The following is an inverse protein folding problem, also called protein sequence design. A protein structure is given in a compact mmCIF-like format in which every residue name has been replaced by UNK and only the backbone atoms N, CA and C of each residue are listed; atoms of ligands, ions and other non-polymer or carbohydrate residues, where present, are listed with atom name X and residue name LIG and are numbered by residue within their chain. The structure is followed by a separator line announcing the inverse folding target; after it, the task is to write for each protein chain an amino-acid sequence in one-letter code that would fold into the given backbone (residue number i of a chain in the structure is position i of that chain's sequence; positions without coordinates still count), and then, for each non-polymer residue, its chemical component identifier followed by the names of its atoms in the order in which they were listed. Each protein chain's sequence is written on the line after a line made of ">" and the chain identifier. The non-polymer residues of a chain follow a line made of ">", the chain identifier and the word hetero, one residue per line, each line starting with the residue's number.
data_IF_526836621586
#
_entry.id   IF_526836621586
#
_cell.length_a   1.000
_cell.length_b   1.000
_cell.length_c   1.000
_cell.angle_alpha   90.00
_cell.angle_beta   90.00
_cell.angle_gamma   90.00
#
_symmetry.space_group_name_H-M   'P 1'
#
loop_
_entity.id
_entity.type
_entity.pdbx_description
1 polymer ?
#
# COMPACT_ATOMS: atom_id res chain seq x y z
N UNK A 1 7.12 42.68 -59.35
CA UNK A 1 7.24 41.79 -58.29
C UNK A 1 5.89 41.75 -57.67
N UNK A 2 5.11 40.79 -58.01
CA UNK A 2 4.82 39.68 -56.87
C UNK A 2 4.32 40.47 -55.54
N UNK A 3 2.87 40.33 -55.08
CA UNK A 3 2.01 38.94 -55.30
C UNK A 3 0.60 39.42 -55.00
N UNK A 4 -0.94 38.62 -55.77
CA UNK A 4 -1.74 38.70 -55.62
C UNK A 4 -2.40 37.80 -54.42
N UNK A 5 -3.45 38.43 -53.95
CA UNK A 5 -4.62 37.45 -53.30
C UNK A 5 -5.74 37.27 -54.71
N UNK A 6 -6.32 35.57 -54.87
CA UNK A 6 -7.31 35.61 -54.15
C UNK A 6 -7.94 34.35 -54.14
N UNK A 7 -9.10 34.50 -53.76
CA UNK A 7 -10.41 33.92 -53.31
C UNK A 7 -9.68 32.14 -54.14
N UNK A 8 -10.55 30.65 -53.34
CA UNK A 8 -10.90 30.02 -53.77
C UNK A 8 -12.01 29.30 -53.60
N UNK A 9 -13.28 28.90 -54.54
CA UNK A 9 -14.12 28.40 -54.69
C UNK A 9 -14.24 26.75 -53.80
N UNK A 10 -15.46 26.90 -53.50
CA UNK A 10 -16.24 25.69 -53.01
C UNK A 10 -15.80 24.83 -54.23
N UNK A 11 -15.65 23.24 -54.36
CA UNK A 11 -15.83 21.82 -54.74
C UNK A 11 -16.16 20.86 -54.19
N UNK A 12 -17.91 20.27 -54.30
CA UNK A 12 -17.88 19.13 -53.78
C UNK A 12 -17.54 18.26 -54.34
N UNK A 13 -17.47 17.24 -53.39
CA UNK A 13 -17.08 16.15 -54.09
C UNK A 13 -17.88 14.89 -53.24
N UNK A 14 -19.01 14.64 -53.29
CA UNK A 14 -19.63 13.35 -53.55
C UNK A 14 -18.72 11.96 -52.98
N UNK A 15 -18.63 11.36 -51.99
CA UNK A 15 -17.94 9.86 -51.90
C UNK A 15 -19.05 9.01 -51.15
N UNK A 16 -19.30 7.80 -51.62
CA UNK A 16 -19.86 6.92 -51.19
C UNK A 16 -20.17 6.22 -49.87
N UNK A 17 -21.04 6.54 -49.16
CA UNK A 17 -21.07 5.22 -47.65
C UNK A 17 -20.59 4.25 -47.75
N UNK A 18 -19.07 3.92 -47.41
CA UNK A 18 -19.44 2.19 -46.82
C UNK A 18 -20.02 2.54 -45.11
N UNK A 19 -20.23 1.73 -45.01
CA UNK A 19 -20.91 1.65 -43.07
C UNK A 19 -20.17 0.86 -42.69
N UNK A 20 -19.72 1.71 -41.52
CA UNK A 20 -18.75 0.67 -40.45
C UNK A 20 -20.21 0.89 -39.44
N UNK A 21 -20.61 -0.32 -38.76
CA UNK A 21 -21.33 -0.75 -37.87
C UNK A 21 -20.92 -0.44 -36.70
N UNK A 22 -21.92 0.30 -36.09
CA UNK A 22 -21.41 1.25 -34.97
C UNK A 22 -20.82 0.80 -33.70
N UNK A 23 -20.51 1.58 -32.83
CA UNK A 23 -19.88 1.14 -31.82
C UNK A 23 -20.57 1.78 -30.74
N UNK A 24 -21.46 0.73 -30.98
CA UNK A 24 -22.42 1.11 -29.57
C UNK A 24 -21.23 1.72 -27.85
N UNK A 25 -21.89 2.94 -27.72
CA UNK A 25 -21.50 3.32 -26.63
C UNK A 25 -22.59 2.02 -25.57
N UNK A 26 -22.08 1.87 -24.64
CA UNK A 26 -22.61 0.87 -23.62
C UNK A 26 -23.22 2.20 -22.77
N UNK A 27 -24.03 2.69 -22.87
CA UNK A 27 -24.62 3.12 -21.80
C UNK A 27 -24.58 2.43 -20.58
N UNK A 28 -24.29 2.30 -19.33
CA UNK A 28 -24.78 1.97 -18.28
C UNK A 28 -26.32 1.66 -18.05
N UNK A 29 -26.95 0.28 -18.12
CA UNK A 29 -28.15 -0.37 -18.31
C UNK A 29 -29.05 -0.01 -16.75
N UNK A 30 -29.16 0.93 -16.64
CA UNK A 30 -29.61 1.16 -15.04
C UNK A 30 -30.71 -0.32 -14.04
N UNK A 31 -29.89 -1.14 -14.89
CA UNK A 31 -30.59 -3.04 -14.51
C UNK A 31 -29.90 -3.90 -14.57
N UNK A 32 -28.53 -3.88 -14.08
CA UNK A 32 -27.49 -4.96 -13.57
C UNK A 32 -28.04 -5.34 -12.34
N UNK A 33 -29.50 -5.52 -12.24
CA UNK A 33 -29.95 -6.52 -11.51
C UNK A 33 -29.04 -7.84 -11.31
N UNK A 34 -27.99 -8.00 -10.34
CA UNK A 34 -26.72 -9.24 -9.79
C UNK A 34 -28.39 -10.36 -9.88
N UNK A 35 -27.89 -11.56 -10.05
CA UNK A 35 -28.53 -12.24 -9.45
C UNK A 35 -28.45 -12.53 -7.80
N UNK A 36 -29.34 -12.07 -7.37
CA UNK A 36 -29.65 -12.20 -5.75
C UNK A 36 -29.10 -13.50 -5.50
N UNK A 37 -27.62 -13.56 -5.12
CA UNK A 37 -27.43 -14.78 -4.53
C UNK A 37 -28.55 -14.68 -3.09
N UNK A 38 -29.28 -15.80 -3.27
CA UNK A 38 -30.31 -15.95 -1.87
C UNK A 38 -29.57 -16.06 -0.79
N UNK A 39 -28.61 -15.02 0.06
CA UNK A 39 -28.31 -15.08 1.05
C UNK A 39 -30.11 -14.98 1.92
N UNK A 40 -29.82 -16.01 1.92
CA UNK A 40 -30.75 -16.21 2.86
C UNK A 40 -29.89 -15.34 4.63
N UNK A 41 -30.34 -14.86 4.83
CA UNK A 41 -29.29 -13.95 5.88
C UNK A 41 -28.98 -14.49 6.79
N UNK A 42 -27.98 -15.12 6.66
CA UNK A 42 -27.40 -15.85 8.38
C UNK A 42 -27.19 -14.81 9.10
N UNK A 43 -27.65 -15.11 10.13
CA UNK A 43 -27.25 -14.09 11.13
C UNK A 43 -26.21 -14.38 11.84
N UNK A 44 -24.93 -13.24 11.93
CA UNK A 44 -23.66 -13.64 12.18
C UNK A 44 -23.98 -13.19 13.33
N UNK A 45 -24.84 -13.81 14.32
CA UNK A 45 -24.30 -13.06 16.16
C UNK A 45 -23.14 -13.41 16.58
N UNK A 46 -22.46 -12.78 17.57
CA UNK A 46 -21.77 -13.37 18.52
C UNK A 46 -22.69 -14.44 19.45
N UNK A 47 -21.30 -15.27 19.29
CA UNK A 47 -21.48 -16.25 20.54
C UNK A 47 -21.91 -15.84 21.73
N UNK A 48 -22.24 -16.28 22.84
CA UNK A 48 -22.76 -16.83 24.65
C UNK A 48 -21.27 -15.95 24.95
N UNK A 49 -20.01 -16.48 24.19
CA UNK A 49 -18.71 -15.70 25.03
C UNK A 49 -18.24 -14.26 24.29
N UNK A 50 -19.70 -13.99 23.40
CA UNK A 50 -19.17 -12.25 22.76
C UNK A 50 -18.11 -12.73 21.57
N UNK A 51 -17.64 -13.85 21.08
CA UNK A 51 -17.00 -14.19 20.22
C UNK A 51 -17.27 -14.10 18.48
N UNK A 52 -17.02 -13.95 17.63
CA UNK A 52 -17.25 -14.41 16.43
C UNK A 52 -17.52 -15.90 16.12
N UNK A 53 -18.39 -16.29 15.65
CA UNK A 53 -18.33 -18.04 14.70
C UNK A 53 -16.94 -17.83 13.89
N UNK A 54 -16.40 -17.04 13.39
CA UNK A 54 -15.24 -17.46 12.86
C UNK A 54 -14.00 -16.97 13.59
N UNK A 55 -13.68 -16.78 14.47
CA UNK A 55 -12.85 -16.46 15.43
C UNK A 55 -13.34 -17.05 17.00
N UNK A 56 -13.48 -18.65 16.87
CA UNK A 56 -13.70 -18.77 18.60
C UNK A 56 -12.59 -18.63 19.50
N UNK A 57 -13.18 -19.38 20.61
CA UNK A 57 -11.88 -19.43 21.75
C UNK A 57 -10.45 -20.08 21.33
N UNK A 58 -10.76 -21.53 20.82
CA UNK A 58 -10.46 -22.55 20.09
C UNK A 58 -9.75 -22.30 18.83
N UNK A 59 -10.05 -21.20 18.48
CA UNK A 59 -9.36 -20.81 17.04
C UNK A 59 -7.96 -21.30 16.72
N UNK A 60 -7.52 -21.44 15.11
CA UNK A 60 -6.35 -22.20 14.79
C UNK A 60 -6.03 -21.20 13.69
N UNK A 61 -4.71 -21.07 12.87
CA UNK A 61 -4.38 -20.58 11.65
C UNK A 61 -5.22 -21.88 10.98
N UNK A 62 -6.10 -21.36 9.42
CA UNK A 62 -6.59 -22.00 9.01
C UNK A 62 -8.20 -22.34 9.07
N UNK A 63 -8.53 -22.21 10.74
CA UNK A 63 -10.28 -22.66 10.73
C UNK A 63 -10.54 -22.13 9.82
N UNK A 64 -11.61 -23.09 9.47
CA UNK A 64 -12.91 -22.80 8.94
C UNK A 64 -14.22 -23.20 8.97
N UNK A 65 -15.09 -22.51 9.36
CA UNK A 65 -16.51 -22.89 9.13
C UNK A 65 -17.29 -23.85 8.42
N UNK A 66 -18.06 -24.44 8.95
CA UNK A 66 -19.02 -25.84 7.86
C UNK A 66 -19.08 -24.98 6.46
N UNK A 67 -19.32 -23.75 6.43
CA UNK A 67 -19.36 -23.10 5.06
C UNK A 67 -18.09 -22.58 4.47
N UNK A 68 -17.02 -23.17 5.12
CA UNK A 68 -15.89 -22.95 4.48
C UNK A 68 -15.09 -21.34 4.28
N UNK A 69 -15.91 -20.42 4.92
CA UNK A 69 -15.78 -19.16 5.54
C UNK A 69 -14.33 -19.12 6.55
N UNK A 70 -13.43 -18.48 6.00
CA UNK A 70 -12.08 -18.14 7.40
C UNK A 70 -12.09 -16.60 7.46
N UNK A 71 -11.45 -16.52 9.15
CA UNK A 71 -10.82 -15.18 8.73
C UNK A 71 -8.76 -15.61 8.62
N UNK A 72 -8.48 -14.92 8.02
CA UNK A 72 -7.20 -14.30 7.89
C UNK A 72 -6.46 -14.31 9.11
N UNK A 73 -5.33 -15.29 9.16
CA UNK A 73 -4.03 -15.46 10.04
C UNK A 73 -3.77 -13.97 10.21
N UNK A 74 -3.85 -13.33 11.04
CA UNK A 74 -2.87 -11.81 11.87
C UNK A 74 -2.11 -12.23 12.82
N UNK A 75 -1.74 -13.44 13.20
CA UNK A 75 -0.67 -13.47 14.23
C UNK A 75 0.62 -13.21 13.98
N UNK A 76 0.96 -13.23 12.51
CA UNK A 76 2.29 -12.41 12.15
C UNK A 76 2.26 -11.26 11.73
N UNK A 77 1.53 -10.67 12.31
CA UNK A 77 1.17 -8.66 12.29
C UNK A 77 2.49 -8.21 13.49
N UNK A 78 3.20 -7.15 13.11
CA UNK A 78 3.89 -6.31 14.24
C UNK A 78 5.24 -6.52 13.79
N UNK A 79 6.54 -5.80 14.74
CA UNK A 79 7.51 -5.76 14.59
C UNK A 79 8.14 -7.22 14.40
N UNK A 80 8.78 -7.57 13.26
CA UNK A 80 9.06 -8.73 13.30
C UNK A 80 8.22 -10.01 13.88
N UNK A 81 6.88 -9.89 13.02
CA UNK A 81 5.77 -11.10 13.02
C UNK A 81 5.35 -11.10 14.54
N UNK A 82 5.83 -10.10 15.02
CA UNK A 82 5.25 -10.03 17.03
C UNK A 82 6.37 -10.73 17.75
N UNK A 83 7.22 -11.24 17.30
CA UNK A 83 7.98 -12.52 17.84
C UNK A 83 9.28 -11.27 18.39
N UNK A 84 9.32 -10.12 18.45
CA UNK A 84 10.70 -9.23 19.04
C UNK A 84 9.67 -8.12 19.83
N UNK A 85 9.80 -7.73 21.03
CA UNK A 85 10.03 -6.15 21.14
C UNK A 85 10.51 -5.00 20.25
N UNK A 86 9.54 -4.11 20.08
CA UNK A 86 10.16 -3.01 19.90
C UNK A 86 11.86 -2.73 20.21
N UNK A 87 12.37 -2.40 19.69
CA UNK A 87 13.61 -1.65 20.34
C UNK A 87 13.78 -0.59 20.76
N UNK A 88 14.27 -0.36 22.23
CA UNK A 88 14.30 0.68 22.33
C UNK A 88 15.56 1.18 22.19
N UNK A 89 14.93 3.07 21.84
CA UNK A 89 16.02 4.18 20.96
C UNK A 89 16.62 4.52 22.93
N UNK A 90 17.83 4.60 22.64
CA UNK A 90 18.38 5.40 23.42
C UNK A 90 18.69 6.76 23.44
N UNK A 91 17.64 7.30 24.08
CA UNK A 91 18.02 9.08 24.80
C UNK A 91 19.15 9.63 24.19
N UNK A 92 20.17 9.24 24.63
CA UNK A 92 21.76 9.72 24.62
C UNK A 92 22.10 10.07 22.62
N UNK A 93 21.56 8.98 22.06
CA UNK A 93 21.83 8.65 20.76
C UNK A 93 21.49 9.11 19.65
N UNK A 94 21.06 10.87 19.50
CA UNK A 94 19.97 11.34 18.50
C UNK A 94 20.05 12.25 18.02
N UNK A 95 19.84 12.61 16.98
CA UNK A 95 20.06 13.81 16.00
C UNK A 95 18.89 14.48 16.17
N UNK A 96 18.78 15.53 17.36
CA UNK A 96 18.04 16.41 17.19
C UNK A 96 17.67 17.47 16.36
N UNK A 97 16.81 17.54 15.61
CA UNK A 97 16.38 18.58 14.60
C UNK A 97 15.81 20.06 15.01
N UNK A 98 16.08 20.56 16.68
CA UNK A 98 15.88 21.89 16.53
C UNK A 98 17.52 22.29 17.02
N UNK A 99 18.50 21.38 17.37
CA UNK A 99 19.78 21.88 17.20
C UNK A 99 20.66 22.02 16.44
N UNK A 100 21.79 22.38 16.13
CA UNK A 100 22.45 22.90 14.82
C UNK A 100 23.01 21.83 14.63
N UNK A 101 22.84 21.36 13.05
CA UNK A 101 22.69 22.55 11.93
C UNK A 101 21.63 22.63 11.69
N UNK A 102 20.22 21.65 12.13
CA UNK A 102 19.25 21.84 11.36
C UNK A 102 18.00 22.76 11.83
N UNK A 103 18.05 23.02 13.16
CA UNK A 103 17.23 24.25 13.50
C UNK A 103 15.84 24.45 12.82
N UNK A 104 15.32 23.21 13.14
CA UNK A 104 13.69 22.86 12.52
C UNK A 104 12.95 23.74 13.71
N UNK A 105 11.52 24.45 13.35
CA UNK A 105 10.90 25.26 14.29
C UNK A 105 9.91 24.59 15.08
N UNK A 106 9.88 24.31 15.84
CA UNK A 106 9.29 23.50 17.01
C UNK A 106 7.80 23.84 17.29
N UNK A 107 7.53 25.32 16.83
CA UNK A 107 6.09 26.28 16.99
C UNK A 107 5.28 26.03 16.02
N UNK A 108 5.60 25.66 14.79
CA UNK A 108 4.87 25.39 13.55
C UNK A 108 4.52 26.69 12.75
N UNK A 109 5.17 27.82 13.21
CA UNK A 109 5.16 28.82 12.07
C UNK A 109 5.77 28.59 10.97
N UNK A 110 6.82 28.64 11.03
CA UNK A 110 7.89 28.11 9.84
C UNK A 110 7.47 26.61 9.34
N UNK A 111 7.60 27.13 8.21
CA UNK A 111 7.90 24.83 7.43
C UNK A 111 9.78 24.57 8.42
N UNK A 112 9.34 23.28 8.60
CA UNK A 112 10.16 22.82 9.13
C UNK A 112 10.87 21.39 8.80
N UNK A 113 10.23 21.20 7.32
CA UNK A 113 10.25 20.08 6.11
C UNK A 113 11.89 20.05 5.61
N UNK A 114 12.61 21.07 5.55
CA UNK A 114 13.90 20.80 5.04
C UNK A 114 15.02 20.50 6.59
N UNK A 115 14.79 21.32 7.54
CA UNK A 115 15.27 21.19 8.71
C UNK A 115 15.58 19.83 8.96
N UNK A 116 14.08 19.22 8.84
CA UNK A 116 13.69 17.88 9.61
C UNK A 116 14.60 16.62 7.81
N UNK A 117 13.87 16.86 7.47
CA UNK A 117 14.84 15.97 5.98
C UNK A 117 16.13 16.08 5.92
N UNK A 118 16.86 16.69 6.29
CA UNK A 118 18.18 16.82 6.46
C UNK A 118 18.75 16.22 7.50
N UNK A 119 17.93 16.02 8.64
CA UNK A 119 18.69 15.31 9.70
C UNK A 119 18.06 14.04 9.95
N UNK A 120 17.06 13.49 9.02
CA UNK A 120 16.99 12.19 8.18
C UNK A 120 17.91 11.80 7.53
N UNK A 121 18.58 12.84 6.31
CA UNK A 121 19.68 12.22 5.62
C UNK A 121 21.03 11.92 6.01
N UNK A 122 21.31 13.37 7.51
CA UNK A 122 22.49 12.90 8.31
C UNK A 122 22.24 11.29 8.94
N UNK A 123 21.03 10.57 9.64
CA UNK A 123 21.13 9.68 9.88
C UNK A 123 21.44 8.63 8.86
N UNK A 124 20.36 8.51 7.76
CA UNK A 124 21.09 7.91 6.81
C UNK A 124 22.49 7.81 6.27
N UNK A 125 23.45 8.83 6.27
CA UNK A 125 25.03 8.91 6.46
C UNK A 125 25.31 8.38 7.04
N UNK A 126 25.12 8.23 8.53
CA UNK A 126 25.45 7.14 9.45
C UNK A 126 25.30 5.79 9.52
N UNK A 127 24.02 5.43 8.38
CA UNK A 127 24.11 3.67 8.73
C UNK A 127 22.73 3.67 9.20
N UNK A 128 21.63 4.48 10.03
CA UNK A 128 20.95 4.54 10.56
C UNK A 128 20.97 5.30 12.00
N UNK A 129 19.96 5.91 12.62
CA UNK A 129 19.60 6.56 13.55
C UNK A 129 18.76 7.11 14.05
N UNK A 130 18.42 7.65 15.27
CA UNK A 130 17.63 8.10 15.80
C UNK A 130 17.64 9.93 15.28
N UNK A 131 16.19 10.27 14.34
CA UNK A 131 16.09 11.70 14.34
C UNK A 131 15.04 12.00 15.39
N UNK A 132 15.17 12.54 16.48
CA UNK A 132 14.62 13.59 17.38
C UNK A 132 13.86 14.99 16.73
N UNK A 133 12.29 14.80 17.40
CA UNK A 133 11.49 15.97 16.85
C UNK A 133 11.21 16.28 18.75
N UNK A 134 11.96 17.22 19.42
CA UNK A 134 11.10 17.02 21.06
C UNK A 134 10.01 18.07 20.86
N UNK A 135 9.17 18.11 22.15
CA UNK A 135 7.83 18.46 21.98
C UNK A 135 7.86 19.63 21.14
N UNK A 136 7.02 20.08 20.58
CA UNK A 136 6.24 20.79 19.82
C UNK A 136 5.53 20.69 18.23
N UNK A 137 5.07 21.80 17.42
CA UNK A 137 4.44 21.29 16.28
C UNK A 137 5.53 21.57 15.10
N UNK A 138 5.10 20.64 13.96
CA UNK A 138 6.28 20.91 13.06
C UNK A 138 5.05 20.43 11.81
N UNK A 139 5.09 22.14 11.36
CA UNK A 139 4.94 22.19 9.79
C UNK A 139 5.84 21.70 8.94
N UNK A 140 5.37 20.74 8.02
CA UNK A 140 5.96 19.90 7.04
C UNK A 140 4.77 20.21 5.59
N UNK A 141 5.35 20.57 4.49
CA UNK A 141 4.61 20.43 3.20
C UNK A 141 5.34 20.05 2.34
N UNK A 142 5.09 19.16 1.64
CA UNK A 142 5.58 18.61 -0.08
C UNK A 142 6.50 20.00 -0.62
N UNK A 143 7.57 20.11 -0.85
CA UNK A 143 8.30 20.66 -1.26
C UNK A 143 8.13 20.87 -3.09
N UNK A 144 8.71 21.92 -3.75
CA UNK A 144 8.48 21.69 -5.26
C UNK A 144 9.43 20.73 -6.13
N UNK A 145 8.48 20.34 -6.88
CA UNK A 145 8.82 19.02 -7.56
C UNK A 145 8.96 17.69 -6.90
N UNK A 146 8.44 17.25 -5.13
CA UNK A 146 8.36 16.39 -4.79
C UNK A 146 6.82 16.15 -4.03
N UNK A 147 6.38 14.74 -4.62
CA UNK A 147 5.29 13.97 -3.80
C UNK A 147 5.02 13.47 -2.18
N UNK A 148 6.26 14.36 -1.79
CA UNK A 148 6.32 13.79 -0.74
C UNK A 148 6.61 15.01 0.39
N UNK A 149 6.49 15.37 1.59
CA UNK A 149 6.73 16.18 2.58
C UNK A 149 8.57 15.61 3.23
N UNK A 150 8.19 14.30 4.04
CA UNK A 150 9.50 13.66 4.43
C UNK A 150 9.85 12.74 3.73
N UNK A 151 11.21 11.79 3.33
CA UNK A 151 11.62 10.99 2.47
C UNK A 151 12.56 9.84 3.77
N UNK A 152 12.09 8.92 4.24
CA UNK A 152 13.14 8.06 4.85
C UNK A 152 13.63 6.95 4.04
N UNK A 153 14.69 6.87 3.48
CA UNK A 153 15.21 6.33 1.96
C UNK A 153 15.88 4.65 2.37
N UNK A 154 16.25 4.68 3.82
CA UNK A 154 17.32 4.22 3.92
C UNK A 154 16.78 3.12 5.37
N UNK A 155 17.70 2.16 5.65
CA UNK A 155 16.94 1.04 6.72
C UNK A 155 17.57 1.90 8.11
N UNK A 156 16.84 1.38 9.33
CA UNK A 156 17.29 1.29 10.55
C UNK A 156 17.50 2.82 11.14
N UNK A 157 16.76 3.75 10.40
CA UNK A 157 15.73 4.93 10.53
C UNK A 157 15.02 5.32 11.76
N UNK A 158 15.01 5.90 12.90
CA UNK A 158 13.63 5.93 13.31
C UNK A 158 13.50 7.61 13.65
N UNK A 159 12.17 7.80 12.95
CA UNK A 159 11.99 9.14 13.45
C UNK A 159 10.98 9.17 14.81
N UNK A 160 11.27 9.63 15.85
CA UNK A 160 11.21 10.12 17.17
C UNK A 160 10.59 11.34 17.65
N UNK A 161 9.77 11.44 18.03
CA UNK A 161 9.39 12.17 18.81
C UNK A 161 9.10 12.42 20.47
N UNK A 162 8.55 13.24 21.67
CA UNK A 162 8.75 13.75 22.65
C UNK A 162 7.06 12.81 23.72
N UNK A 163 6.22 12.38 23.14
CA UNK A 163 4.69 11.74 22.77
C UNK A 163 4.11 11.93 22.49
N UNK A 164 2.97 11.62 21.56
CA UNK A 164 1.80 11.26 20.67
C UNK A 164 0.89 12.84 21.09
N UNK A 165 0.92 13.47 22.32
CA UNK A 165 0.62 14.52 22.87
C UNK A 165 1.17 15.84 23.12
N UNK A 166 2.07 15.45 22.88
CA UNK A 166 3.46 16.50 22.31
C UNK A 166 4.15 17.13 21.77
N UNK A 167 4.66 15.93 20.75
CA UNK A 167 4.92 16.42 19.26
C UNK A 167 4.03 15.95 18.21
N UNK A 168 3.55 17.36 17.45
CA UNK A 168 3.03 16.91 16.12
C UNK A 168 3.46 17.63 15.18
N UNK A 169 3.26 16.42 14.05
CA UNK A 169 3.57 16.68 12.83
C UNK A 169 2.45 17.23 11.56
N UNK A 170 2.29 18.10 11.07
CA UNK A 170 1.11 18.40 10.31
C UNK A 170 1.42 18.98 9.02
N UNK A 171 0.67 18.35 7.80
CA UNK A 171 1.05 19.28 6.52
C UNK A 171 0.16 20.55 6.63
N UNK A 172 0.49 21.65 5.72
CA UNK A 172 -0.63 22.50 5.68
C UNK A 172 -0.97 22.92 4.01
N UNK A 173 -0.52 21.67 3.39
CA UNK A 173 -1.27 22.01 2.11
C UNK A 173 -2.66 21.30 1.76
N UNK A 174 -3.44 21.72 1.28
CA UNK A 174 -4.86 21.07 0.97
C UNK A 174 -4.93 20.50 0.16
N UNK A 175 -4.12 20.50 -1.39
CA UNK A 175 -3.88 20.06 -2.57
C UNK A 175 -2.78 18.94 -2.22
N UNK A 176 -2.39 17.56 -1.58
CA UNK A 176 -2.55 16.42 -1.87
C UNK A 176 -2.22 15.29 -2.36
N UNK A 177 -3.26 15.59 -3.84
CA UNK A 177 -3.45 14.43 -4.38
C UNK A 177 -1.85 13.91 -5.35
N UNK A 178 -2.09 12.46 -4.54
CA UNK A 178 -1.11 11.62 -5.27
C UNK A 178 0.28 11.77 -4.45
N UNK A 179 0.49 12.85 -3.45
CA UNK A 179 1.17 13.17 -2.04
C UNK A 179 1.20 12.25 -1.22
N UNK A 180 3.09 12.41 -0.60
CA UNK A 180 2.91 11.60 1.14
C UNK A 180 3.14 12.62 2.20
N UNK A 181 2.65 12.47 3.29
CA UNK A 181 3.13 13.78 4.34
C UNK A 181 4.57 12.76 4.50
N UNK A 182 5.02 11.63 5.16
CA UNK A 182 5.61 10.55 5.57
C UNK A 182 5.91 9.42 4.34
N UNK A 183 6.85 9.57 3.59
CA UNK A 183 7.47 8.09 2.62
C UNK A 183 8.27 7.92 3.61
N UNK A 184 8.63 6.36 3.42
CA UNK A 184 9.30 5.30 3.60
C UNK A 184 10.00 4.39 2.56
N UNK A 185 10.91 4.88 1.82
CA UNK A 185 11.02 3.87 0.78
C UNK A 185 12.16 4.86 -0.03
N UNK A 186 12.66 3.96 -1.34
CA UNK A 186 13.66 4.29 -1.83
C UNK A 186 12.88 3.85 -3.93
N UNK A 187 12.09 3.90 -3.76
CA UNK A 187 10.98 2.95 -5.08
C UNK A 187 10.70 1.50 -4.97
N UNK A 188 10.04 1.09 -5.65
CA UNK A 188 9.22 -0.29 -5.69
C UNK A 188 10.57 -1.49 -5.38
N UNK A 189 9.86 -2.51 -4.92
CA UNK A 189 10.71 -3.62 -5.02
C UNK A 189 11.33 -4.54 -6.23
N UNK A 190 13.00 -3.90 -6.18
CA UNK A 190 14.05 -4.80 -7.02
C UNK A 190 14.01 -5.87 -7.27
N UNK A 191 13.44 -6.51 -8.45
CA UNK A 191 13.36 -7.59 -8.99
C UNK A 191 15.08 -7.98 -9.40
N UNK A 192 15.26 -9.19 -8.45
CA UNK A 192 16.73 -9.66 -9.19
C UNK A 192 16.58 -10.41 -10.46
N UNK A 193 17.44 -10.96 -11.53
CA UNK A 193 17.50 -12.33 -12.42
C UNK A 193 16.86 -13.37 -11.85
N UNK A 194 16.63 -13.88 -10.55
CA UNK A 194 16.52 -15.29 -10.13
C UNK A 194 15.00 -15.32 -10.10
N UNK A 195 14.36 -16.07 -10.67
CA UNK A 195 12.48 -16.26 -10.87
C UNK A 195 12.38 -17.63 -10.50
N UNK A 196 11.05 -18.16 -10.91
CA UNK A 196 10.81 -19.69 -11.03
C UNK A 196 9.15 -19.33 -11.08
N UNK A 197 8.50 -20.25 -11.62
CA UNK A 197 6.94 -20.46 -11.87
C UNK A 197 6.66 -21.16 -10.95
N UNK A 198 5.31 -21.09 -10.34
CA UNK A 198 4.53 -22.63 -9.58
C UNK A 198 4.51 -23.53 -10.55
N UNK A 199 5.11 -24.48 -10.08
CA UNK A 199 4.84 -25.96 -10.95
C UNK A 199 3.54 -26.89 -10.39
N UNK A 200 2.67 -26.85 -9.38
CA UNK A 200 1.41 -27.07 -8.98
C UNK A 200 0.52 -25.86 -8.15
N UNK A 201 -0.83 -25.65 -8.38
CA UNK A 201 -1.74 -25.07 -7.90
C UNK A 201 -1.62 -25.33 -5.98
N UNK A 202 -2.14 -24.68 -5.58
CA UNK A 202 -2.09 -24.59 -3.95
C UNK A 202 -3.33 -24.31 -3.56
N UNK A 203 -4.41 -24.75 -3.09
CA UNK A 203 -5.76 -24.91 -2.54
C UNK A 203 -6.22 -23.44 -1.45
N UNK A 204 -5.36 -23.57 -0.54
CA UNK A 204 -5.06 -22.80 0.91
C UNK A 204 -3.84 -22.51 0.95
N UNK A 205 -4.27 -21.40 1.80
CA UNK A 205 -3.50 -20.70 2.41
C UNK A 205 -2.22 -21.65 3.10
N UNK A 206 -0.63 -21.25 2.43
CA UNK A 206 0.46 -22.30 2.86
C UNK A 206 1.80 -21.39 2.81
N UNK A 207 3.06 -22.34 3.24
CA UNK A 207 4.15 -21.60 3.59
C UNK A 207 4.70 -22.46 2.56
N UNK A 208 4.42 -23.55 1.92
CA UNK A 208 5.46 -24.36 1.04
C UNK A 208 4.78 -24.17 -0.38
N UNK A 209 5.72 -23.89 -0.94
CA UNK A 209 5.33 -23.20 -2.63
C UNK A 209 6.08 -24.49 -3.80
N UNK A 210 5.52 -25.12 -3.97
CA UNK A 210 5.91 -26.02 -5.31
C UNK A 210 6.45 -25.29 -6.87
N UNK A 211 7.48 -24.97 -6.78
CA UNK A 211 7.93 -24.59 -7.93
C UNK A 211 9.27 -25.35 -8.99
N UNK A 212 9.01 -24.63 -10.17
CA UNK A 212 9.94 -25.20 -11.81
C UNK A 212 11.34 -25.52 -11.04
N UNK A 213 12.05 -24.24 -10.46
CA UNK A 213 13.58 -24.90 -10.59
C UNK A 213 13.42 -23.82 -8.83
N UNK A 214 14.64 -24.31 -8.21
CA UNK A 214 14.86 -23.95 -7.13
C UNK A 214 16.20 -22.65 -7.35
N UNK A 215 17.01 -23.22 -8.45
CA UNK A 215 18.22 -22.66 -8.51
C UNK A 215 18.52 -21.08 -8.34
N UNK A 216 19.66 -20.30 -7.70
CA UNK A 216 19.72 -19.37 -7.18
C UNK A 216 19.31 -19.14 -5.94
N UNK A 217 17.98 -19.64 -5.31
CA UNK A 217 17.24 -19.20 -4.28
C UNK A 217 18.00 -19.63 -3.42
N UNK A 218 18.11 -19.08 -2.20
CA UNK A 218 18.72 -19.47 -0.92
C UNK A 218 17.64 -18.29 0.43
N UNK A 219 17.75 -19.16 1.28
CA UNK A 219 17.67 -19.04 2.79
C UNK A 219 17.97 -17.38 3.11
N UNK A 220 16.95 -16.70 3.76
CA UNK A 220 16.88 -15.37 3.80
C UNK A 220 16.41 -14.40 2.63
N UNK A 221 16.42 -14.90 1.71
CA UNK A 221 15.95 -14.00 0.29
C UNK A 221 14.72 -13.73 0.56
N UNK A 222 14.38 -12.32 0.13
CA UNK A 222 13.36 -12.08 -0.52
C UNK A 222 12.83 -12.27 -1.64
N UNK A 223 11.63 -12.45 -1.47
CA UNK A 223 10.63 -13.08 -2.44
C UNK A 223 9.26 -12.14 -3.20
N UNK A 224 9.02 -11.59 -3.93
CA UNK A 224 8.18 -11.12 -4.76
C UNK A 224 7.18 -12.34 -5.45
N UNK A 225 6.26 -12.89 -5.39
CA UNK A 225 4.95 -13.65 -5.58
C UNK A 225 4.14 -12.48 -6.36
N UNK A 226 3.99 -12.75 -8.09
CA UNK A 226 2.97 -11.98 -8.70
C UNK A 226 2.21 -13.38 -9.39
N UNK A 227 1.27 -12.51 -9.61
CA UNK A 227 0.11 -13.12 -10.53
C UNK A 227 -0.58 -12.50 -12.08
N UNK A 228 -0.36 -13.02 -12.78
CA UNK A 228 -1.76 -12.26 -13.94
C UNK A 228 -2.84 -12.55 -13.73
N UNK A 229 -3.38 -10.95 -13.65
CA UNK A 229 -5.03 -11.14 -13.80
C UNK A 229 -5.30 -11.85 -14.85
N UNK A 230 -6.23 -13.07 -14.77
CA UNK A 230 -6.77 -13.89 -15.78
C UNK A 230 -8.04 -13.47 -16.21
N UNK A 231 -8.43 -13.70 -17.41
CA UNK A 231 -10.10 -14.53 -16.89
C UNK A 231 -10.90 -15.07 -16.08
N UNK A 232 -10.03 -16.33 -15.81
CA UNK A 232 -10.39 -16.53 -14.80
C UNK A 232 -10.70 -16.60 -13.23
N UNK A 233 -9.81 -16.07 -13.10
CA UNK A 233 -9.26 -14.70 -12.16
C UNK A 233 -10.75 -14.17 -11.43
N UNK A 234 -11.22 -12.88 -12.52
CA UNK A 234 -11.90 -11.91 -13.12
C UNK A 234 -13.35 -12.92 -12.48
N UNK A 235 -13.31 -14.00 -13.17
CA UNK A 235 -14.86 -14.57 -13.29
C UNK A 235 -15.01 -15.05 -11.79
N UNK A 236 -13.62 -16.02 -11.15
CA UNK A 236 -13.32 -16.38 -9.62
C UNK A 236 -13.94 -15.53 -8.98
N UNK A 237 -13.69 -13.86 -8.64
CA UNK A 237 -14.10 -13.33 -8.13
C UNK A 237 -15.60 -12.67 -8.63
N UNK A 238 -16.07 -12.77 -9.36
CA UNK A 238 -17.35 -11.86 -9.87
C UNK A 238 -17.13 -10.39 -10.29
N UNK A 239 -15.26 -10.06 -10.75
CA UNK A 239 -15.35 -8.88 -10.81
C UNK A 239 -14.63 -8.37 -12.71
N UNK A 240 -15.35 -9.47 -13.69
CA UNK A 240 -14.80 -8.79 -14.88
C UNK A 240 -15.50 -8.00 -15.39
N UNK A 241 -16.71 -7.24 -15.26
CA UNK A 241 -17.32 -6.10 -15.82
C UNK A 241 -16.22 -4.77 -14.94
N UNK A 242 -16.03 -5.08 -13.41
CA UNK A 242 -15.37 -4.05 -12.34
C UNK A 242 -13.79 -3.82 -12.64
N UNK A 243 -13.32 -5.15 -12.97
CA UNK A 243 -11.57 -5.04 -13.08
C UNK A 243 -11.31 -5.05 -14.54
N UNK A 244 -12.32 -4.97 -15.53
CA UNK A 244 -11.40 -5.48 -17.06
C UNK A 244 -10.55 -4.56 -17.53
N UNK A 245 -10.38 -3.36 -16.97
CA UNK A 245 -8.73 -2.67 -17.48
C UNK A 245 -7.17 -3.52 -16.61
N UNK A 246 -7.80 -4.46 -15.64
CA UNK A 246 -6.83 -5.16 -15.05
C UNK A 246 -6.23 -6.08 -15.77
N UNK A 247 -7.16 -6.94 -16.95
CA UNK A 247 -6.87 -8.26 -17.64
C UNK A 247 -5.19 -8.13 -18.46
N UNK A 248 -5.01 -9.09 -18.02
CA UNK A 248 -3.37 -9.36 -18.39
C UNK A 248 -2.18 -8.58 -18.02
N UNK A 249 -2.68 -7.92 -16.94
CA UNK A 249 -1.83 -7.21 -15.73
C UNK A 249 -1.14 -8.50 -15.20
N UNK A 250 0.27 -7.94 -14.88
CA UNK A 250 1.05 -8.73 -13.69
C UNK A 250 1.20 -8.12 -12.13
N UNK A 251 0.76 -8.74 -11.36
CA UNK A 251 0.67 -7.94 -10.02
C UNK A 251 1.14 -8.47 -8.76
N UNK A 252 1.78 -7.68 -7.94
CA UNK A 252 2.52 -8.73 -7.03
C UNK A 252 1.21 -9.04 -5.77
N UNK A 253 1.44 -10.17 -5.54
CA UNK A 253 0.21 -10.79 -4.38
C UNK A 253 0.91 -11.01 -2.99
N UNK A 254 2.12 -11.02 -2.79
CA UNK A 254 2.78 -11.67 -1.62
C UNK A 254 4.09 -10.75 -1.40
N UNK A 255 4.63 -10.91 -0.51
CA UNK A 255 6.20 -10.00 -0.13
C UNK A 255 6.54 -11.26 0.86
N UNK A 256 7.90 -12.01 0.86
CA UNK A 256 7.51 -13.19 1.62
C UNK A 256 9.74 -13.57 1.59
N UNK A 257 9.77 -14.07 3.01
CA UNK A 257 11.08 -14.26 2.73
C UNK A 257 11.15 -15.47 3.18
N UNK A 258 12.41 -15.92 2.70
CA UNK A 258 12.78 -17.97 2.08
C UNK A 258 13.26 -18.41 3.50
N UNK A 259 12.70 -19.33 4.26
CA UNK A 259 13.05 -19.57 5.20
C UNK A 259 13.86 -21.32 5.15
N UNK A 260 13.57 -21.57 3.53
CA UNK A 260 13.86 -23.21 3.23
C UNK A 260 13.65 -22.90 1.64
N UNK A 261 15.11 -24.19 1.43
CA UNK A 261 14.57 -24.39 -0.09
C UNK A 261 15.11 -25.68 -0.05
N UNK A 262 14.27 -26.90 -0.93
CA UNK A 262 14.73 -27.99 -1.29
C UNK A 262 14.41 -28.41 -2.45
N UNK A 263 15.52 -28.18 -3.07
CA UNK A 263 16.31 -28.65 -5.11
C UNK A 263 15.59 -30.36 -5.18
N UNK A 264 15.52 -30.95 -4.05
CA UNK A 264 14.93 -32.58 -4.50
C UNK A 264 13.58 -32.26 -4.84
N UNK A 265 13.17 -31.68 -3.61
CA UNK A 265 11.59 -31.77 -4.26
C UNK A 265 11.08 -30.67 -4.60
N UNK A 266 11.76 -29.82 -5.51
CA UNK A 266 11.68 -28.47 -5.80
C UNK A 266 10.58 -27.76 -4.87
N UNK A 267 10.55 -27.41 -3.85
CA UNK A 267 10.09 -26.50 -2.91
C UNK A 267 10.52 -25.20 -2.17
N UNK A 268 10.30 -24.11 -2.28
CA UNK A 268 10.18 -23.08 -1.11
C UNK A 268 9.79 -22.98 0.04
N UNK A 269 10.34 -22.52 0.97
CA UNK A 269 9.18 -22.38 2.66
C UNK A 269 9.18 -20.77 2.83
N UNK A 270 8.14 -20.69 3.00
CA UNK A 270 7.87 -18.85 3.01
C UNK A 270 8.03 -18.39 4.93
N UNK A 271 8.21 -17.88 5.06
CA UNK A 271 7.92 -17.41 6.46
C UNK A 271 6.73 -17.28 7.35
N UNK A 272 5.70 -16.75 6.40
CA UNK A 272 4.33 -16.38 6.41
C UNK A 272 3.59 -17.27 5.78
N UNK A 273 2.51 -17.99 5.88
CA UNK A 273 1.46 -18.32 5.00
C UNK A 273 1.34 -17.49 3.87
N UNK A 274 0.77 -17.87 2.51
CA UNK A 274 0.24 -17.02 1.42
C UNK A 274 -1.52 -17.34 1.89
N UNK A 275 -1.89 -15.78 1.68
CA UNK A 275 -3.45 -15.45 1.94
C UNK A 275 -4.51 -15.84 1.18
N UNK A 276 -4.22 -16.41 0.39
CA UNK A 276 -4.70 -16.74 -1.03
C UNK A 276 -4.29 -17.86 -2.09
N UNK A 277 -5.45 -18.60 -2.36
CA UNK A 277 -5.39 -19.94 -3.12
C UNK A 277 -4.18 -19.28 -4.77
N UNK A 278 -3.00 -20.48 -5.12
CA UNK A 278 -2.11 -19.90 -5.99
C UNK A 278 -2.62 -21.20 -6.72
N UNK A 279 -2.98 -20.40 -8.16
CA UNK A 279 -3.47 -21.38 -9.38
C UNK A 279 -2.58 -20.89 -10.25
N UNK A 280 -2.25 -22.18 -10.83
CA UNK A 280 -1.31 -22.44 -12.61
C UNK A 280 -1.98 -21.67 -13.57
N UNK A 281 -3.20 -21.37 -13.34
CA UNK A 281 -3.71 -20.68 -14.94
C UNK A 281 -4.01 -18.65 -14.12
N UNK A 282 -3.40 -18.42 -13.22
CA UNK A 282 -3.01 -17.46 -12.73
C UNK A 282 -1.71 -17.24 -13.31
N UNK A 283 -0.89 -17.65 -13.83
CA UNK A 283 0.84 -17.72 -13.93
C UNK A 283 1.76 -17.01 -12.92
N UNK A 284 1.44 -17.77 -11.80
CA UNK A 284 1.88 -17.37 -10.73
C UNK A 284 3.55 -17.64 -10.69
N UNK A 285 4.56 -16.38 -10.47
CA UNK A 285 6.05 -16.19 -10.52
C UNK A 285 6.49 -16.07 -9.15
N UNK A 286 7.40 -16.30 -8.86
CA UNK A 286 8.02 -16.28 -7.55
C UNK A 286 9.27 -15.69 -8.12
N UNK A 287 9.49 -14.16 -7.92
CA UNK A 287 10.51 -13.38 -8.45
C UNK A 287 11.57 -12.96 -7.08
N UNK A 288 13.00 -13.12 -7.07
CA UNK A 288 13.45 -12.67 -5.64
C UNK A 288 13.80 -11.57 -6.00
N UNK A 289 14.28 -10.56 -4.66
CA UNK A 289 14.59 -8.85 -5.07
C UNK A 289 15.73 -8.72 -4.52
N UNK A 290 16.59 -7.70 -4.45
CA UNK A 290 17.15 -7.59 -3.35
C UNK A 290 16.40 -7.09 -2.27
N UNK A 291 17.72 -6.37 -1.67
CA UNK A 291 17.32 -6.63 0.09
C UNK A 291 16.53 -5.34 0.44
N UNK A 292 15.02 -5.61 0.85
CA UNK A 292 14.30 -4.27 1.17
C UNK A 292 15.09 -3.27 2.34
N UNK A 293 14.39 -2.03 2.56
CA UNK A 293 14.59 -1.32 3.87
C UNK A 293 13.93 -1.74 4.97
N UNK A 294 14.32 -1.86 5.72
CA UNK A 294 14.29 -2.61 7.10
C UNK A 294 14.80 -1.96 8.56
N UNK A 295 13.99 -1.97 9.37
CA UNK A 295 13.97 -1.40 11.04
C UNK A 295 13.96 0.39 10.93
N UNK A 296 12.74 0.57 10.43
CA UNK A 296 12.04 2.20 10.16
C UNK A 296 10.86 1.80 11.12
N UNK A 297 11.26 3.16 11.80
CA UNK A 297 10.29 3.29 13.25
C UNK A 297 9.82 4.86 12.71
N UNK A 298 8.81 4.55 13.41
CA UNK A 298 7.84 5.96 13.48
C UNK A 298 7.34 5.81 14.99
N UNK A 299 7.80 6.87 15.61
CA UNK A 299 7.73 6.18 17.31
C UNK A 299 6.94 7.98 18.18
N UNK A 300 6.11 7.75 19.22
CA UNK A 300 6.40 8.94 20.14
C UNK A 300 5.36 10.25 19.19
N UNK A 301 4.82 10.59 18.05
CA UNK A 301 4.36 11.56 17.56
C UNK A 301 3.18 11.22 16.90
N UNK A 302 2.26 12.44 16.83
CA UNK A 302 1.06 12.39 15.67
C UNK A 302 1.36 12.79 14.39
N UNK A 303 0.80 12.91 13.38
CA UNK A 303 0.59 13.28 12.24
C UNK A 303 -0.96 13.93 11.52
N UNK A 304 -1.00 14.96 11.33
CA UNK A 304 -2.07 15.47 10.83
C UNK A 304 -2.02 16.00 9.57
N UNK A 305 -3.34 16.23 8.76
CA UNK A 305 -3.31 16.92 7.70
C UNK A 305 -4.22 17.86 7.51
N UNK A 306 -3.97 19.20 7.22
CA UNK A 306 -5.10 20.63 6.93
C UNK A 306 -6.29 20.05 5.76
N UNK A 307 -7.25 20.47 6.42
CA UNK A 307 -8.83 20.34 5.93
C UNK A 307 -8.87 20.52 4.87
N UNK A 308 -9.04 20.03 3.91
CA UNK A 308 -9.81 20.65 1.80
C UNK A 308 -10.90 21.55 2.05
N UNK A 309 -10.82 22.76 2.24
CA UNK A 309 -11.59 23.81 2.13
C UNK A 309 -12.56 23.67 1.05
N UNK A 310 -12.56 23.03 0.37
CA UNK A 310 -13.19 22.36 -1.15
C UNK A 310 -14.96 21.99 -0.91
N UNK A 311 -15.71 21.89 -1.46
CA UNK A 311 -16.42 20.98 -1.39
C UNK A 311 -16.35 19.83 -2.52
N UNK A 312 -17.06 19.01 -2.40
CA UNK A 312 -17.10 17.54 -2.88
C UNK A 312 -16.40 16.73 -2.43
N UNK A 313 -17.14 15.82 -1.75
CA UNK A 313 -16.34 14.25 -0.96
C UNK A 313 -17.27 13.20 -1.44
N UNK A 314 -18.00 13.26 -2.34
CA UNK A 314 -19.20 12.25 -2.86
C UNK A 314 -17.85 11.04 -3.68
N UNK A 315 -18.43 9.64 -3.22
CA UNK A 315 -17.72 8.45 -4.24
C UNK A 315 -16.60 8.73 -5.55
N UNK A 316 -17.26 9.54 -6.16
CA UNK A 316 -16.75 9.81 -7.51
C UNK A 316 -15.99 10.81 -7.81
N UNK A 317 -16.15 12.15 -7.07
CA UNK A 317 -15.22 13.22 -6.97
C UNK A 317 -13.72 13.57 -6.84
N UNK A 318 -13.37 12.28 -6.79
CA UNK A 318 -12.00 12.10 -6.63
C UNK A 318 -11.56 12.26 -8.51
N UNK A 319 -12.48 12.48 -9.46
CA UNK A 319 -12.10 12.16 -11.01
C UNK A 319 -12.57 14.01 -11.65
N UNK A 320 -12.86 14.44 -10.24
CA UNK A 320 -14.01 15.91 -10.70
C UNK A 320 -12.88 17.31 -10.50
N UNK A 321 -12.25 18.04 -11.21
CA UNK A 321 -10.89 18.81 -10.80
C UNK A 321 -11.98 19.43 -10.46
N UNK A 322 -11.27 20.12 -9.08
CA UNK A 322 -12.10 21.38 -8.28
C UNK A 322 -12.35 21.18 -7.63
N UNK A 323 -12.87 20.06 -7.04
CA UNK A 323 -12.90 19.68 -5.76
C UNK A 323 -12.00 18.75 -4.73
N UNK A 324 -12.63 18.68 -3.56
CA UNK A 324 -11.44 18.60 -2.32
C UNK A 324 -11.57 16.95 -2.26
N UNK A 325 -12.60 16.25 -2.96
CA UNK A 325 -12.40 14.45 -3.42
C UNK A 325 -11.25 14.30 -4.62
N UNK A 326 -11.19 15.21 -5.29
CA UNK A 326 -10.08 15.36 -6.18
C UNK A 326 -8.80 15.74 -5.80
N UNK A 327 -8.63 16.52 -5.25
CA UNK A 327 -7.49 17.06 -4.49
C UNK A 327 -6.77 16.69 -3.18
N UNK A 328 -7.73 15.48 -2.66
CA UNK A 328 -7.11 14.33 -1.44
C UNK A 328 -6.88 13.04 -2.12
N UNK A 329 -7.06 13.08 -3.77
CA UNK A 329 -7.30 11.49 -4.08
C UNK A 329 -5.69 10.89 -3.99
N UNK A 330 -5.61 9.90 -3.57
CA UNK A 330 -4.72 8.95 -3.25
C UNK A 330 -3.36 10.20 -1.99
N UNK A 331 -4.40 10.68 -1.55
CA UNK A 331 -3.60 11.32 -0.28
C UNK A 331 -3.06 10.45 0.37
N UNK A 332 -1.85 10.61 0.96
CA UNK A 332 -1.34 9.38 2.58
C UNK A 332 -0.79 10.26 3.49
N UNK A 333 -0.93 9.89 4.90
CA UNK A 333 -0.78 10.48 5.92
C UNK A 333 1.10 10.12 6.26
N UNK A 334 1.01 8.07 5.70
CA UNK A 334 2.64 7.78 5.82
C UNK A 334 1.82 6.38 4.96
N UNK A 335 3.22 6.73 3.90
CA UNK A 335 3.24 6.11 2.67
C UNK A 335 4.45 4.77 3.20
N UNK A 336 4.56 3.63 2.75
CA UNK A 336 5.47 2.91 2.78
C UNK A 336 6.21 1.33 1.91
N UNK A 337 7.01 1.69 1.61
CA UNK A 337 7.41 1.45 -0.22
C UNK A 337 7.98 0.28 0.03
N UNK A 338 8.48 -1.29 -0.30
CA UNK A 338 9.53 -1.81 -0.37
C UNK A 338 10.01 -2.08 1.14
N UNK A 339 8.91 -1.96 1.74
CA UNK A 339 9.81 -1.86 3.55
C UNK A 339 9.63 -3.99 4.09
N UNK A 340 10.70 -3.98 4.71
CA UNK A 340 10.33 -5.10 5.67
C UNK A 340 10.49 -4.93 6.91
N UNK A 341 10.62 -5.77 8.20
CA UNK A 341 10.45 -5.53 9.73
C UNK A 341 10.66 -4.36 10.10
N UNK A 342 9.16 -3.78 10.84
CA UNK A 342 9.22 -2.10 10.60
C UNK A 342 8.35 -2.19 12.34
N UNK A 343 8.67 -1.38 13.08
CA UNK A 343 7.80 -0.98 14.42
C UNK A 343 6.86 0.32 13.47
N UNK A 344 5.32 0.23 14.09
CA UNK A 344 5.26 1.18 14.05
C UNK A 344 4.16 1.25 15.61
N UNK A 345 4.60 2.89 16.33
CA UNK A 345 4.30 2.87 17.35
C UNK A 345 3.32 4.55 17.50
N UNK A 346 2.48 4.56 16.35
CA UNK A 346 1.80 5.73 15.83
C UNK A 346 0.15 5.45 16.84
N UNK A 347 -0.20 5.73 18.37
CA UNK A 347 -1.00 6.00 18.94
C UNK A 347 -2.01 7.58 18.25
N UNK A 348 -2.93 7.42 17.29
CA UNK A 348 -3.18 8.35 17.09
C UNK A 348 -4.29 8.64 17.49
N UNK A 349 -5.04 10.04 18.02
CA UNK A 349 -6.62 10.39 18.34
C UNK A 349 -7.50 10.61 16.62
N UNK A 350 -8.53 9.47 17.01
CA UNK A 350 -9.26 9.43 15.80
C UNK A 350 -10.05 10.99 15.38
N UNK A 351 -9.13 11.27 14.36
CA UNK A 351 -10.25 12.33 13.40
C UNK A 351 -9.42 12.55 12.19
N UNK A 352 -10.20 11.62 11.13
CA UNK A 352 -9.95 11.58 9.84
C UNK A 352 -8.08 11.88 9.21
N UNK A 353 -7.82 10.75 9.46
CA UNK A 353 -6.17 10.20 8.93
C UNK A 353 -6.00 8.71 8.13
N UNK A 354 -6.40 8.71 6.89
CA UNK A 354 -5.74 7.95 6.19
C UNK A 354 -4.00 7.01 6.21
N UNK A 355 -3.79 5.75 6.92
CA UNK A 355 -2.59 5.81 6.85
C UNK A 355 -2.64 4.65 5.89
N UNK A 356 -1.89 4.53 4.51
CA UNK A 356 -1.93 3.90 3.47
C UNK A 356 -0.38 2.94 3.43
N UNK A 357 -0.51 1.78 3.58
CA UNK A 357 0.64 0.69 4.12
C UNK A 357 0.70 0.20 2.59
N UNK A 358 1.47 0.94 1.43
CA UNK A 358 1.58 0.44 0.08
C UNK A 358 2.50 -0.42 -0.31
N UNK A 359 2.55 -2.24 -0.47
CA UNK A 359 3.33 -2.78 -0.84
C UNK A 359 4.67 -3.28 0.32
N UNK A 360 4.00 -4.35 1.34
CA UNK A 360 4.37 -4.07 2.54
C UNK A 360 4.52 -5.30 2.93
N UNK A 361 5.29 -5.87 4.21
CA UNK A 361 5.73 -7.27 4.85
C UNK A 361 5.32 -7.22 6.22
N UNK A 362 4.28 -7.80 6.70
CA UNK A 362 2.75 -8.29 6.22
C UNK A 362 2.39 -6.92 6.49
N UNK A 363 1.13 -6.88 5.17
CA UNK A 363 -0.07 -6.32 5.37
C UNK A 363 -0.70 -6.30 6.69
N UNK A 364 -0.41 -4.92 7.77
CA UNK A 364 -1.40 -4.42 8.92
C UNK A 364 -2.30 -3.29 7.98
N UNK A 365 -3.25 -3.43 8.04
CA UNK A 365 -4.19 -2.39 7.88
C UNK A 365 -4.79 -2.25 8.92
N UNK A 366 -4.10 -0.81 9.06
CA UNK A 366 -4.62 0.33 10.45
C UNK A 366 -6.19 1.17 10.13
N UNK A 367 -7.40 0.45 10.34
CA UNK A 367 -8.16 1.17 9.98
C UNK A 367 -9.00 1.90 10.57
N UNK A 368 -9.49 3.51 9.79
CA UNK A 368 -9.86 4.34 10.58
C UNK A 368 -11.19 4.48 9.35
N UNK A 369 -12.14 3.98 9.89
CA UNK A 369 -13.54 3.93 8.95
C UNK A 369 -13.75 5.71 8.83
N UNK A 370 -13.91 6.26 7.54
CA UNK A 370 -15.25 6.63 7.08
C UNK A 370 -14.79 6.19 5.35
N UNK A 371 -16.09 5.47 5.06
CA UNK A 371 -16.47 4.56 3.79
C UNK A 371 -15.79 5.46 2.52
N UNK A 372 -14.65 4.65 2.07
CA UNK A 372 -14.61 5.05 0.60
C UNK A 372 -14.16 3.50 0.14
N UNK A 373 -14.26 2.69 -0.93
CA UNK A 373 -13.93 1.30 -1.39
C UNK A 373 -13.35 0.32 -0.81
N UNK A 374 -13.56 -0.31 0.00
CA UNK A 374 -12.71 -1.58 1.19
C UNK A 374 -11.84 -2.37 -0.37
N UNK A 375 -10.69 -2.41 -0.49
CA UNK A 375 -9.91 -3.46 -0.64
C UNK A 375 -9.67 -4.78 0.18
N UNK A 376 -10.71 -5.56 -0.01
CA UNK A 376 -9.97 -7.12 0.59
C UNK A 376 -9.68 -8.34 -0.37
N UNK A 377 -8.64 -8.53 -0.66
CA UNK A 377 -8.45 -10.23 -1.13
C UNK A 377 -8.57 -11.20 -0.09
#
# INVERSE_FOLDING_TARGET
>A
MRRKWPFLLLAFTLTVGLSVPGTQEVRASEGDSQPSIDRVGENLSLGTDGRSRLYPNDWYPGFKDEQGRFLHDFSYAGYRRGETELPKTAKNKRIDVTKSPYFADPSGNRDATQAIQKAIDAAVALGGGVVYLPKGTYQVNPQDGKDYSLNIPASRVVLKGDGMNKTHIYNAQQNMKNKDIIRIGNGDWKKTGISAKLRKSVTDPTVLLPVEDTSGFAVNDYVVISFETTPGFLRELGMQNKWSSRLGKVEPLFYRQIVGVDPENKTITLDIPTRYPMKLRDDITISQTADPIVEVGLEDFSIANIQNAKSGLGEDDFKVVGTAGYEADNAKAVNVIAVANRGFEILTPINQLAIQITTCYPRVLFWIVRRTSLWIM
#
